data_IF_533033982873
#
_entry.id   IF_533033982873
#
_cell.length_a   1.000
_cell.length_b   1.000
_cell.length_c   1.000
_cell.angle_alpha   90.00
_cell.angle_beta   90.00
_cell.angle_gamma   90.00
#
_symmetry.space_group_name_H-M   'P 1'
#
loop_
_entity.id
_entity.type
_entity.pdbx_description
1 polymer ?
2 non-polymer ?
3 water ?
#
# COMPACT_ATOMS: atom_id res chain seq x y z
N UNK A 1 6.69 -17.49 12.35
CA UNK A 1 5.77 -16.41 11.93
C UNK A 1 4.30 -16.85 11.81
N UNK A 2 3.38 -15.88 11.89
CA UNK A 2 1.95 -16.15 11.92
C UNK A 2 1.52 -16.99 10.75
N UNK A 3 2.12 -16.79 9.59
CA UNK A 3 1.68 -17.51 8.40
C UNK A 3 1.77 -19.01 8.63
N UNK A 4 2.70 -19.44 9.47
CA UNK A 4 2.94 -20.86 9.69
C UNK A 4 2.53 -21.35 11.08
N UNK A 5 2.38 -20.44 12.03
CA UNK A 5 2.05 -20.84 13.40
C UNK A 5 0.63 -21.39 13.54
N UNK A 6 -0.29 -20.88 12.74
CA UNK A 6 -1.67 -21.31 12.80
C UNK A 6 -2.10 -21.95 11.50
N UNK A 7 -3.12 -22.77 11.57
CA UNK A 7 -3.58 -23.55 10.44
C UNK A 7 -4.74 -22.76 9.79
N UNK A 8 -4.37 -21.72 9.03
CA UNK A 8 -5.35 -20.80 8.47
C UNK A 8 -6.33 -21.47 7.51
N UNK A 9 -5.90 -22.50 6.83
CA UNK A 9 -6.80 -23.19 5.94
C UNK A 9 -7.97 -23.87 6.66
N UNK A 10 -7.98 -23.88 7.97
CA UNK A 10 -9.15 -24.36 8.68
C UNK A 10 -10.24 -23.29 8.75
N UNK A 11 -9.96 -22.06 8.28
CA UNK A 11 -10.96 -20.97 8.28
C UNK A 11 -11.46 -20.71 6.86
N UNK A 12 -12.65 -20.09 6.73
CA UNK A 12 -13.18 -19.76 5.40
C UNK A 12 -12.21 -18.88 4.65
N UNK A 13 -12.08 -19.12 3.35
CA UNK A 13 -11.12 -18.37 2.59
C UNK A 13 -11.86 -17.55 1.54
N UNK A 14 -11.44 -16.30 1.38
CA UNK A 14 -12.01 -15.48 0.29
C UNK A 14 -10.94 -14.77 -0.46
N UNK A 15 -11.18 -14.56 -1.76
CA UNK A 15 -10.22 -13.84 -2.59
C UNK A 15 -10.58 -12.37 -2.63
N UNK A 16 -9.55 -11.53 -2.60
CA UNK A 16 -9.72 -10.07 -2.71
C UNK A 16 -8.76 -9.48 -3.73
N UNK A 17 -9.07 -8.27 -4.17
CA UNK A 17 -8.08 -7.40 -4.78
C UNK A 17 -7.51 -6.48 -3.72
N UNK A 18 -6.23 -6.59 -3.43
CA UNK A 18 -5.59 -5.84 -2.37
C UNK A 18 -4.84 -4.64 -2.94
N UNK A 19 -4.98 -3.52 -2.24
CA UNK A 19 -4.21 -2.30 -2.45
C UNK A 19 -3.65 -1.83 -1.09
N UNK A 20 -2.75 -0.85 -1.13
CA UNK A 20 -2.28 -0.16 0.08
C UNK A 20 -2.73 1.27 0.20
N UNK A 21 -2.89 1.74 1.45
CA UNK A 21 -3.22 3.14 1.72
C UNK A 21 -2.63 3.63 3.02
N UNK A 22 -2.61 4.95 3.18
CA UNK A 22 -2.11 5.53 4.42
C UNK A 22 -3.04 6.70 4.80
N UNK A 23 -2.75 7.39 5.90
CA UNK A 23 -3.64 8.47 6.34
C UNK A 23 -3.42 9.70 5.46
N UNK A 24 -4.37 10.63 5.43
CA UNK A 24 -4.15 11.96 4.85
C UNK A 24 -4.44 12.04 3.37
N UNK A 29 -9.09 18.32 4.11
CA UNK A 29 -8.04 19.25 4.48
C UNK A 29 -7.46 18.96 5.85
N UNK A 30 -6.74 17.85 5.97
CA UNK A 30 -6.22 17.40 7.27
C UNK A 30 -4.72 17.18 7.27
N UNK A 31 -4.12 17.52 8.41
CA UNK A 31 -2.68 17.38 8.62
C UNK A 31 -2.42 16.57 9.88
N UNK A 32 -1.23 15.97 9.97
CA UNK A 32 -0.93 15.03 11.04
C UNK A 32 -1.13 15.48 12.48
N UNK A 33 -1.18 16.77 12.73
CA UNK A 33 -1.47 17.22 14.09
C UNK A 33 -2.96 17.36 14.43
N UNK A 34 -3.82 17.31 13.41
CA UNK A 34 -5.25 17.59 13.61
C UNK A 34 -5.95 16.43 14.33
N UNK A 35 -6.85 16.73 15.28
CA UNK A 35 -7.56 15.65 15.98
C UNK A 35 -8.28 14.66 15.08
N UNK A 36 -8.79 15.09 13.93
CA UNK A 36 -9.54 14.16 13.09
C UNK A 36 -8.65 13.40 12.09
N UNK A 37 -7.37 13.76 12.02
CA UNK A 37 -6.41 13.04 11.14
C UNK A 37 -6.36 11.55 11.40
N UNK A 38 -6.49 10.75 10.34
CA UNK A 38 -6.29 9.32 10.46
C UNK A 38 -7.49 8.52 10.97
N UNK A 39 -8.61 9.21 11.17
CA UNK A 39 -9.80 8.49 11.64
C UNK A 39 -10.44 7.66 10.56
N UNK A 40 -10.75 6.42 10.88
CA UNK A 40 -11.46 5.52 9.98
C UNK A 40 -12.97 5.65 10.08
N UNK A 41 -13.68 5.03 9.14
CA UNK A 41 -15.16 4.99 9.19
C UNK A 41 -15.71 4.61 10.59
N UNK A 42 -15.12 3.59 11.18
CA UNK A 42 -15.56 3.02 12.44
C UNK A 42 -15.39 3.95 13.62
N UNK A 43 -14.54 4.95 13.49
CA UNK A 43 -14.21 5.86 14.57
C UNK A 43 -12.85 5.69 15.20
N UNK A 44 -12.23 4.54 14.99
CA UNK A 44 -10.86 4.32 15.49
C UNK A 44 -9.85 4.93 14.54
N UNK A 45 -8.72 5.34 15.09
CA UNK A 45 -7.58 5.82 14.28
C UNK A 45 -6.92 4.66 13.54
N UNK A 46 -6.37 4.94 12.36
CA UNK A 46 -5.61 3.93 11.64
C UNK A 46 -4.49 3.45 12.55
N UNK A 47 -4.18 2.17 12.44
CA UNK A 47 -3.18 1.51 13.26
C UNK A 47 -2.55 0.33 12.54
N UNK A 48 -1.23 0.27 12.62
CA UNK A 48 -0.49 -0.90 12.21
C UNK A 48 0.04 -1.59 13.48
N UNK A 49 -0.41 -2.80 13.76
CA UNK A 49 -0.05 -3.45 15.05
C UNK A 49 -0.33 -4.93 14.83
N UNK A 50 -0.28 -5.72 15.89
CA UNK A 50 -0.70 -7.14 15.80
C UNK A 50 -2.03 -7.31 15.05
N UNK A 51 -3.00 -6.47 15.40
CA UNK A 51 -4.26 -6.26 14.69
C UNK A 51 -4.20 -4.86 14.05
N UNK A 52 -4.21 -4.80 12.73
CA UNK A 52 -4.11 -3.56 11.97
C UNK A 52 -5.51 -3.23 11.41
N UNK A 53 -5.77 -1.95 11.23
CA UNK A 53 -6.99 -1.43 10.64
C UNK A 53 -6.92 -1.58 9.12
N UNK A 54 -7.92 -2.25 8.53
CA UNK A 54 -7.99 -2.30 7.07
C UNK A 54 -9.35 -1.74 6.60
N UNK A 55 -9.42 -1.43 5.31
CA UNK A 55 -10.66 -0.96 4.68
C UNK A 55 -11.31 -2.03 3.83
N UNK A 56 -12.64 -2.11 3.86
CA UNK A 56 -13.37 -3.08 3.07
C UNK A 56 -14.73 -2.52 2.68
N UNK A 57 -15.44 -3.30 1.86
CA UNK A 57 -16.88 -3.08 1.55
C UNK A 57 -17.68 -3.80 2.61
N UNK A 58 -18.40 -3.04 3.46
CA UNK A 58 -19.06 -3.66 4.62
C UNK A 58 -20.16 -4.65 4.24
N UNK A 59 -20.65 -4.60 3.01
CA UNK A 59 -21.60 -5.59 2.55
C UNK A 59 -20.93 -6.94 2.26
N UNK A 60 -19.60 -7.00 2.26
CA UNK A 60 -18.82 -8.22 2.02
C UNK A 60 -18.16 -8.64 3.35
N UNK A 61 -17.46 -7.67 3.99
CA UNK A 61 -16.84 -7.85 5.33
C UNK A 61 -17.32 -6.76 6.28
N UNK A 62 -18.28 -7.05 7.16
CA UNK A 62 -18.75 -6.00 8.03
C UNK A 62 -17.64 -5.36 8.88
N UNK A 63 -17.82 -4.09 9.25
CA UNK A 63 -16.99 -3.47 10.29
C UNK A 63 -16.88 -4.39 11.51
N UNK A 64 -15.65 -4.57 11.97
CA UNK A 64 -15.30 -5.46 13.07
C UNK A 64 -14.85 -6.85 12.64
N UNK A 65 -14.96 -7.20 11.37
CA UNK A 65 -14.49 -8.47 10.86
C UNK A 65 -12.99 -8.62 11.10
N UNK A 66 -12.59 -9.77 11.63
CA UNK A 66 -11.20 -10.09 11.76
C UNK A 66 -10.78 -11.04 10.62
N UNK A 67 -9.76 -10.60 9.88
CA UNK A 67 -9.17 -11.32 8.77
C UNK A 67 -7.72 -11.70 9.01
N UNK A 68 -7.25 -12.86 8.54
CA UNK A 68 -5.82 -13.06 8.45
C UNK A 68 -5.41 -12.90 6.99
N UNK A 69 -4.49 -11.96 6.78
CA UNK A 69 -4.02 -11.51 5.52
C UNK A 69 -2.52 -11.89 5.34
N UNK A 70 -2.25 -12.95 4.60
CA UNK A 70 -0.85 -13.43 4.54
C UNK A 70 0.16 -12.37 4.07
N UNK A 71 1.29 -12.33 4.79
CA UNK A 71 2.38 -11.39 4.61
C UNK A 71 2.00 -9.91 4.97
N UNK A 72 0.84 -9.73 5.63
CA UNK A 72 0.44 -8.46 6.20
C UNK A 72 0.19 -8.59 7.70
N UNK A 73 -0.72 -9.50 8.06
CA UNK A 73 -1.00 -9.80 9.44
C UNK A 73 -2.48 -9.92 9.69
N UNK A 74 -2.86 -10.03 10.97
CA UNK A 74 -4.30 -9.92 11.28
C UNK A 74 -4.82 -8.52 11.00
N UNK A 75 -5.99 -8.44 10.36
CA UNK A 75 -6.62 -7.16 10.08
C UNK A 75 -8.02 -7.12 10.67
N UNK A 76 -8.40 -5.93 11.11
CA UNK A 76 -9.75 -5.66 11.56
C UNK A 76 -10.36 -4.70 10.57
N UNK A 77 -11.52 -5.05 10.05
CA UNK A 77 -12.22 -4.15 9.14
C UNK A 77 -12.76 -2.95 9.90
N UNK A 78 -12.12 -1.80 9.67
CA UNK A 78 -12.36 -0.63 10.45
C UNK A 78 -12.73 0.58 9.60
N UNK A 79 -12.44 0.49 8.29
CA UNK A 79 -12.57 1.58 7.36
C UNK A 79 -13.33 1.19 6.08
N UNK A 80 -13.75 2.22 5.36
CA UNK A 80 -14.51 2.09 4.13
C UNK A 80 -14.02 3.20 3.16
N UNK A 81 -14.54 3.16 1.94
CA UNK A 81 -14.24 4.22 0.99
C UNK A 81 -15.13 4.07 -0.24
N UNK A 82 -15.39 5.14 -0.98
CA UNK A 82 -16.39 5.03 -2.03
C UNK A 82 -15.88 4.16 -3.15
N UNK A 83 -14.56 4.09 -3.24
CA UNK A 83 -13.91 3.24 -4.23
C UNK A 83 -13.61 1.83 -3.74
N UNK A 84 -13.97 1.49 -2.49
CA UNK A 84 -13.68 0.20 -1.95
C UNK A 84 -14.96 -0.61 -1.96
N UNK A 85 -15.20 -1.29 -3.07
CA UNK A 85 -16.44 -2.05 -3.29
C UNK A 85 -16.15 -3.49 -3.70
N UNK A 86 -17.06 -4.38 -3.37
CA UNK A 86 -16.90 -5.77 -3.77
C UNK A 86 -15.85 -6.45 -2.92
N UNK A 87 -15.05 -7.33 -3.54
CA UNK A 87 -14.05 -8.11 -2.81
C UNK A 87 -12.71 -7.40 -2.85
N UNK A 88 -12.72 -6.24 -2.26
CA UNK A 88 -11.67 -5.27 -2.29
C UNK A 88 -11.18 -5.07 -0.90
N UNK A 89 -9.86 -4.99 -0.71
CA UNK A 89 -9.31 -4.77 0.64
C UNK A 89 -8.24 -3.72 0.53
N UNK A 90 -8.29 -2.67 1.34
CA UNK A 90 -7.21 -1.64 1.37
C UNK A 90 -6.43 -1.82 2.66
N UNK A 91 -5.14 -2.14 2.53
CA UNK A 91 -4.27 -2.46 3.65
C UNK A 91 -3.56 -1.21 4.13
N UNK A 92 -3.65 -0.92 5.40
CA UNK A 92 -3.00 0.28 5.94
C UNK A 92 -1.51 0.10 6.20
N UNK A 93 -0.72 1.09 5.79
CA UNK A 93 0.72 1.22 6.09
C UNK A 93 1.01 2.64 6.56
N UNK A 94 1.92 2.78 7.51
CA UNK A 94 2.24 4.07 8.09
C UNK A 94 2.96 4.96 7.09
N UNK A 95 3.90 4.36 6.37
CA UNK A 95 4.77 5.10 5.46
C UNK A 95 5.16 4.31 4.19
N UNK A 96 5.63 5.02 3.16
CA UNK A 96 6.23 4.40 1.98
C UNK A 96 7.40 3.49 2.35
N UNK A 97 8.29 3.94 3.21
CA UNK A 97 9.41 3.08 3.68
C UNK A 97 8.93 1.75 4.25
N UNK A 98 7.83 1.75 5.02
CA UNK A 98 7.30 0.51 5.58
C UNK A 98 6.80 -0.41 4.51
N UNK A 99 6.03 0.11 3.56
CA UNK A 99 5.55 -0.81 2.56
C UNK A 99 6.71 -1.37 1.70
N UNK A 100 7.74 -0.59 1.36
CA UNK A 100 8.88 -1.18 0.63
C UNK A 100 9.66 -2.19 1.53
N UNK A 101 9.75 -1.93 2.84
CA UNK A 101 10.43 -2.85 3.71
C UNK A 101 9.74 -4.22 3.70
N UNK A 102 8.42 -4.20 3.63
CA UNK A 102 7.65 -5.43 3.70
C UNK A 102 7.46 -6.19 2.35
N UNK A 103 7.42 -5.47 1.24
CA UNK A 103 7.20 -6.06 -0.06
C UNK A 103 8.30 -5.83 -1.12
N UNK A 104 9.10 -4.80 -0.95
CA UNK A 104 10.14 -4.54 -1.92
C UNK A 104 11.36 -5.43 -1.82
N UNK A 105 12.21 -5.35 -2.84
CA UNK A 105 13.41 -6.15 -2.88
C UNK A 105 14.56 -5.35 -2.24
N UNK A 106 15.11 -5.87 -1.15
CA UNK A 106 16.14 -5.15 -0.41
C UNK A 106 17.52 -5.42 -0.95
N UNK A 107 17.75 -6.67 -1.32
CA UNK A 107 19.02 -7.15 -1.86
C UNK A 107 18.92 -7.02 -3.38
N UNK A 108 19.52 -5.98 -3.94
CA UNK A 108 19.30 -5.69 -5.36
C UNK A 108 20.56 -5.35 -6.17
N UNK A 109 20.72 -6.00 -7.33
CA UNK A 109 21.75 -5.60 -8.28
C UNK A 109 21.16 -4.51 -9.21
N UNK A 110 21.96 -3.47 -9.42
CA UNK A 110 21.63 -2.35 -10.32
C UNK A 110 22.77 -2.15 -11.27
N UNK A 111 22.44 -1.50 -12.39
CA UNK A 111 23.38 -1.33 -13.47
C UNK A 111 23.75 0.12 -13.69
N UNK A 112 25.04 0.37 -13.86
CA UNK A 112 25.56 1.73 -13.95
C UNK A 112 25.63 2.12 -15.40
N UNK A 113 24.72 3.00 -15.80
CA UNK A 113 24.59 3.38 -17.21
C UNK A 113 25.51 4.53 -17.56
N UNK A 114 25.61 5.48 -16.65
CA UNK A 114 26.44 6.67 -16.85
C UNK A 114 26.83 7.24 -15.52
N UNK A 115 28.12 7.50 -15.33
CA UNK A 115 28.53 8.06 -14.05
C UNK A 115 28.29 9.60 -14.00
N UNK A 116 27.75 10.09 -12.90
CA UNK A 116 27.47 11.52 -12.76
C UNK A 116 28.70 12.41 -12.60
N UNK A 117 28.51 13.69 -12.94
CA UNK A 117 29.51 14.78 -12.82
C UNK A 117 29.47 15.46 -11.44
N UNK A 118 28.38 15.24 -10.72
CA UNK A 118 28.17 15.88 -9.44
C UNK A 118 27.01 16.88 -9.37
N UNK A 119 26.37 17.13 -10.51
CA UNK A 119 25.27 18.10 -10.59
C UNK A 119 24.24 17.58 -11.57
N UNK A 120 22.99 17.98 -11.33
CA UNK A 120 21.97 17.79 -12.34
C UNK A 120 20.87 18.85 -12.16
N UNK A 121 20.35 19.37 -13.28
CA UNK A 121 19.37 20.47 -13.25
C UNK A 121 17.99 19.96 -13.65
N UNK A 122 16.97 20.78 -13.43
CA UNK A 122 15.60 20.38 -13.86
C UNK A 122 15.55 20.25 -15.38
N UNK A 123 16.22 21.16 -16.09
CA UNK A 123 16.21 21.11 -17.54
C UNK A 123 16.84 19.80 -18.03
N UNK A 124 17.95 19.41 -17.40
CA UNK A 124 18.64 18.19 -17.81
C UNK A 124 17.81 16.92 -17.56
N UNK A 125 17.13 16.90 -16.42
CA UNK A 125 16.25 15.78 -16.07
C UNK A 125 15.05 15.72 -17.00
N UNK A 126 14.54 16.89 -17.37
CA UNK A 126 13.42 16.94 -18.32
C UNK A 126 13.86 16.40 -19.69
N UNK A 127 15.04 16.80 -20.15
CA UNK A 127 15.53 16.36 -21.47
C UNK A 127 15.72 14.82 -21.45
N UNK A 128 16.18 14.26 -20.33
CA UNK A 128 16.25 12.80 -20.16
C UNK A 128 14.83 12.21 -20.28
N UNK A 129 13.88 12.79 -19.55
CA UNK A 129 12.52 12.25 -19.56
C UNK A 129 11.83 12.34 -20.95
N UNK A 130 12.28 13.30 -21.76
CA UNK A 130 11.71 13.56 -23.08
C UNK A 130 12.41 12.76 -24.20
N UNK A 131 13.40 11.96 -23.84
CA UNK A 131 14.25 11.25 -24.83
C UNK A 131 13.36 10.60 -25.90
N UNK A 132 13.48 11.05 -27.16
CA UNK A 132 12.51 10.63 -28.17
C UNK A 132 12.45 9.10 -28.32
N UNK A 133 13.61 8.43 -28.38
CA UNK A 133 13.68 7.00 -28.58
C UNK A 133 13.15 6.14 -27.41
N UNK A 134 12.87 6.78 -26.28
CA UNK A 134 12.39 6.04 -25.11
C UNK A 134 10.96 6.35 -24.71
N UNK A 135 10.25 7.17 -25.51
CA UNK A 135 8.93 7.58 -25.11
C UNK A 135 7.97 6.39 -25.07
N UNK A 136 8.24 5.34 -25.84
CA UNK A 136 7.34 4.17 -25.80
C UNK A 136 7.32 3.50 -24.45
N UNK A 137 8.42 3.60 -23.69
CA UNK A 137 8.43 3.05 -22.35
C UNK A 137 7.90 3.97 -21.25
N UNK A 138 7.67 5.23 -21.56
CA UNK A 138 7.44 6.23 -20.49
C UNK A 138 6.05 6.12 -19.87
N UNK A 139 5.08 5.72 -20.69
CA UNK A 139 3.70 5.65 -20.25
C UNK A 139 3.59 4.84 -18.98
N UNK A 140 4.37 3.77 -18.91
CA UNK A 140 4.42 2.90 -17.74
C UNK A 140 4.78 3.65 -16.44
N UNK A 141 5.74 4.59 -16.54
CA UNK A 141 6.40 5.15 -15.34
C UNK A 141 5.77 6.44 -14.87
N UNK A 142 5.32 7.25 -15.81
CA UNK A 142 4.80 8.57 -15.51
C UNK A 142 3.40 8.46 -14.92
#
# INVERSE_FOLDING_TARGET
PLEEAFDWDEYPVQRVTATGYTAGAESTGKNPGDPLYGLTYSGVKVKRDLYSTVAADPSVFPIGTILFIPNYGLGVVADTGSAIKGNRLDLYFETVKDVYNEWGKKTLDVYVIKKGTGKITEDELEKLNETKSLQVFRNQYKTVKE
#
